data_IF_978551804780
#
_entry.id   IF_978551804780
#
_cell.length_a   1.000
_cell.length_b   1.000
_cell.length_c   1.000
_cell.angle_alpha   90.00
_cell.angle_beta   90.00
_cell.angle_gamma   90.00
#
_symmetry.space_group_name_H-M   'P 1'
#
loop_
_entity.id
_entity.type
_entity.pdbx_description
1 polymer ?
#
# COMPACT_ATOMS: atom_id res chain seq x y z
N UNK A 1 26.71 17.07 3.49
CA UNK A 1 26.33 15.86 3.97
C UNK A 1 27.24 16.14 5.51
N UNK A 2 27.08 16.27 6.74
CA UNK A 2 27.30 15.75 8.23
C UNK A 2 27.03 14.91 7.85
N UNK A 3 28.38 14.05 9.19
CA UNK A 3 28.11 12.86 9.67
C UNK A 3 28.08 13.06 10.97
N UNK A 4 27.41 12.46 11.97
CA UNK A 4 27.35 12.47 13.43
C UNK A 4 28.05 11.55 14.15
N UNK A 5 28.72 12.20 15.33
CA UNK A 5 28.97 10.96 16.19
C UNK A 5 28.58 9.49 16.16
N UNK A 6 27.71 9.35 15.91
CA UNK A 6 26.72 8.07 15.71
C UNK A 6 26.64 7.67 14.79
N UNK A 7 27.33 8.04 13.21
CA UNK A 7 27.91 7.55 12.11
C UNK A 7 26.55 7.83 11.02
N UNK A 8 25.48 8.82 11.69
CA UNK A 8 24.50 8.66 10.46
C UNK A 8 24.79 10.38 9.71
N UNK A 9 24.53 10.04 8.58
CA UNK A 9 24.71 10.93 7.40
C UNK A 9 23.12 11.53 7.78
N UNK A 10 23.39 13.42 7.16
CA UNK A 10 22.25 13.88 7.46
C UNK A 10 22.65 15.45 6.53
N UNK A 11 21.54 15.42 5.45
CA UNK A 11 21.88 16.58 4.23
C UNK A 11 21.38 17.89 5.22
N UNK A 12 22.12 18.41 4.93
CA UNK A 12 22.31 20.07 5.54
C UNK A 12 22.65 21.21 4.83
N UNK A 13 21.49 22.48 4.91
CA UNK A 13 21.67 23.54 4.75
C UNK A 13 23.24 24.59 5.28
N UNK A 14 23.83 24.85 4.96
CA UNK A 14 24.63 26.02 5.92
C UNK A 14 25.19 27.13 5.34
N UNK A 15 24.92 28.37 6.49
CA UNK A 15 25.62 29.51 6.05
C UNK A 15 26.63 29.68 6.49
N UNK A 16 28.51 30.56 6.44
CA UNK A 16 29.05 30.93 6.97
C UNK A 16 29.14 32.59 6.76
N UNK A 17 29.23 33.08 8.32
CA UNK A 17 28.68 35.03 8.19
C UNK A 17 30.30 34.81 9.04
N UNK A 18 31.21 35.60 8.46
CA UNK A 18 32.61 36.48 9.52
C UNK A 18 32.17 37.57 9.77
N UNK A 19 32.81 37.27 11.11
CA UNK A 19 32.75 37.75 12.62
C UNK A 19 33.47 39.02 12.72
N UNK A 20 33.70 40.08 12.73
CA UNK A 20 35.07 40.99 13.17
C UNK A 20 35.22 40.82 15.02
N UNK A 21 36.10 40.61 15.54
CA UNK A 21 36.32 40.65 17.23
C UNK A 21 37.69 41.42 17.28
N UNK A 22 37.42 41.71 18.39
CA UNK A 22 38.81 42.20 18.92
C UNK A 22 39.91 41.11 19.26
N UNK A 23 39.75 40.10 19.32
CA UNK A 23 40.48 38.78 19.30
C UNK A 23 40.75 38.41 17.46
N UNK A 24 40.49 39.05 16.33
CA UNK A 24 40.65 38.66 15.31
C UNK A 24 39.53 38.20 14.53
N UNK A 25 39.78 37.56 13.37
CA UNK A 25 38.42 37.42 12.42
C UNK A 25 37.76 35.93 12.29
N UNK A 26 36.62 36.08 13.02
CA UNK A 26 36.17 34.77 12.97
C UNK A 26 34.79 34.16 12.15
N UNK A 27 34.69 32.85 12.25
CA UNK A 27 33.93 32.46 10.74
C UNK A 27 32.45 32.08 12.20
N UNK A 28 30.75 32.46 11.82
CA UNK A 28 29.71 31.89 12.22
C UNK A 28 29.51 31.26 11.71
N UNK A 29 29.27 29.07 11.85
CA UNK A 29 28.92 28.72 11.04
C UNK A 29 27.66 28.26 11.41
N UNK A 30 26.19 28.39 10.79
CA UNK A 30 25.09 28.36 11.03
C UNK A 30 24.62 26.80 10.12
N UNK A 31 24.00 26.18 10.16
CA UNK A 31 23.98 24.46 10.12
C UNK A 31 22.17 23.93 10.08
N UNK A 32 21.41 24.26 9.36
CA UNK A 32 20.41 23.65 9.50
C UNK A 32 19.80 22.30 8.65
N UNK A 33 19.05 21.24 9.44
CA UNK A 33 18.79 19.99 8.96
C UNK A 33 17.64 20.11 8.06
N UNK A 34 17.83 19.48 6.73
CA UNK A 34 17.17 19.75 5.27
C UNK A 34 16.01 18.46 4.96
N UNK A 35 16.53 17.50 6.17
CA UNK A 35 16.18 16.31 5.38
C UNK A 35 14.75 15.73 6.32
N UNK A 36 14.21 16.87 7.34
CA UNK A 36 13.15 16.75 8.09
C UNK A 36 11.60 17.04 6.97
N UNK A 37 11.43 17.79 6.03
CA UNK A 37 10.49 18.17 4.85
C UNK A 37 10.34 17.04 4.03
N UNK A 38 11.29 16.63 3.84
CA UNK A 38 11.87 15.31 2.42
C UNK A 38 11.73 14.30 2.81
N UNK A 39 11.59 13.88 4.33
CA UNK A 39 11.27 12.97 5.33
C UNK A 39 9.74 12.64 5.44
N UNK A 40 8.91 13.75 5.68
CA UNK A 40 8.04 14.16 6.08
C UNK A 40 6.87 13.56 4.40
N UNK A 41 7.47 14.19 3.49
CA UNK A 41 6.69 14.73 1.98
C UNK A 41 6.75 12.99 1.70
N UNK A 42 7.85 11.79 1.97
CA UNK A 42 8.13 10.77 1.55
C UNK A 42 7.37 9.54 2.71
N UNK A 43 7.53 9.76 3.93
CA UNK A 43 6.36 9.01 4.41
C UNK A 43 4.77 8.94 4.00
N UNK A 44 4.67 10.55 4.44
CA UNK A 44 2.88 10.65 3.64
C UNK A 44 2.64 9.89 2.24
N UNK A 45 3.36 10.20 1.17
CA UNK A 45 3.94 9.69 0.05
C UNK A 45 3.63 8.17 -0.37
N UNK A 46 4.03 7.40 1.13
CA UNK A 46 4.07 5.83 1.50
C UNK A 46 2.98 5.44 1.76
N UNK A 47 2.39 6.50 2.79
CA UNK A 47 1.05 5.84 3.74
C UNK A 47 -0.10 6.21 2.46
N UNK A 48 -0.04 6.81 1.43
CA UNK A 48 -0.69 7.36 0.83
C UNK A 48 -1.02 6.18 -0.65
N UNK A 49 -0.17 5.69 -0.60
CA UNK A 49 0.77 4.81 -1.59
C UNK A 49 -0.32 3.09 -1.34
N UNK A 50 0.22 3.17 0.28
CA UNK A 50 -0.68 1.95 0.73
C UNK A 50 -1.75 2.14 1.00
N UNK A 51 -2.75 3.16 1.31
CA UNK A 51 -3.96 3.01 1.32
C UNK A 51 -5.08 3.10 -0.02
N UNK A 52 -4.16 3.67 -0.92
CA UNK A 52 -4.54 3.31 -2.61
C UNK A 52 -4.42 1.51 -2.59
N UNK A 53 -3.46 1.17 -2.57
CA UNK A 53 -3.36 -0.31 -2.74
C UNK A 53 -4.10 -1.50 -1.71
N UNK A 54 -4.49 -0.34 -0.91
CA UNK A 54 -5.80 -1.36 0.13
C UNK A 54 -6.58 -1.36 -0.45
N UNK A 55 -7.35 -0.24 -0.73
CA UNK A 55 -8.55 0.30 -1.42
C UNK A 55 -9.06 -0.94 -2.73
N UNK A 56 -7.92 -1.01 -3.52
CA UNK A 56 -7.63 -1.48 -4.65
C UNK A 56 -7.86 -3.10 -4.57
N UNK A 57 -6.89 -3.56 -3.40
CA UNK A 57 -7.47 -5.02 -3.19
C UNK A 57 -8.76 -5.07 -2.48
N UNK A 58 -9.35 -4.52 -1.82
CA UNK A 58 -10.68 -4.64 -1.19
C UNK A 58 -11.51 -4.69 -2.57
N UNK A 59 -11.44 -3.40 -3.61
CA UNK A 59 -12.06 -3.18 -4.91
C UNK A 59 -12.28 -4.40 -6.06
N UNK A 60 -10.73 -5.08 -5.95
CA UNK A 60 -10.49 -6.23 -6.31
C UNK A 60 -11.60 -7.35 -6.09
N UNK A 61 -11.09 -7.99 -4.44
CA UNK A 61 -11.97 -8.24 -4.12
C UNK A 61 -13.39 -8.79 -3.57
N UNK A 62 -14.25 -7.26 -4.50
CA UNK A 62 -15.73 -7.22 -4.30
C UNK A 62 -15.47 -7.51 -5.62
N UNK A 63 -15.21 -6.86 -7.00
CA UNK A 63 -15.12 -7.39 -8.41
C UNK A 63 -14.78 -9.00 -8.50
N UNK A 64 -14.12 -10.32 -7.74
CA UNK A 64 -14.20 -11.62 -7.73
C UNK A 64 -15.48 -11.57 -7.22
N UNK A 65 -16.19 -11.35 -6.13
CA UNK A 65 -17.30 -12.10 -5.41
C UNK A 65 -18.41 -11.88 -6.64
N UNK A 66 -18.23 -10.80 -7.62
CA UNK A 66 -19.43 -10.74 -7.88
C UNK A 66 -19.43 -11.60 -9.21
N UNK A 67 -18.37 -12.41 -9.82
CA UNK A 67 -18.97 -13.24 -11.07
C UNK A 67 -18.68 -14.54 -10.30
N UNK A 68 -18.05 -14.88 -8.74
CA UNK A 68 -18.69 -16.08 -7.93
C UNK A 68 -19.75 -15.89 -7.91
N UNK A 69 -20.44 -15.21 -7.41
CA UNK A 69 -21.56 -15.22 -6.91
C UNK A 69 -23.06 -15.69 -8.47
N UNK A 70 -22.29 -14.91 -9.78
CA UNK A 70 -22.77 -15.58 -10.64
C UNK A 70 -23.69 -17.24 -11.29
N UNK A 71 -21.69 -16.78 -11.02
CA UNK A 71 -21.61 -18.67 -11.68
C UNK A 71 -22.21 -19.31 -10.65
N UNK A 72 -22.13 -18.96 -9.09
CA UNK A 72 -23.06 -19.98 -8.25
C UNK A 72 -24.47 -19.65 -8.40
N UNK A 73 -25.08 -18.43 -8.88
CA UNK A 73 -26.23 -18.43 -8.99
C UNK A 73 -27.43 -19.38 -10.14
N UNK A 74 -26.41 -19.19 -11.51
CA UNK A 74 -26.70 -19.86 -12.59
C UNK A 74 -26.67 -21.33 -12.31
N UNK A 75 -25.25 -22.09 -11.38
CA UNK A 75 -25.39 -23.31 -11.38
C UNK A 75 -26.83 -23.49 -10.41
N UNK A 76 -27.01 -22.70 -9.73
CA UNK A 76 -28.35 -23.25 -8.89
C UNK A 76 -29.55 -23.28 -9.43
N UNK A 77 -29.77 -22.55 -10.60
CA UNK A 77 -30.67 -22.44 -11.45
C UNK A 77 -30.99 -23.51 -12.18
N UNK A 78 -29.24 -23.67 -12.87
CA UNK A 78 -29.45 -24.95 -13.72
C UNK A 78 -29.76 -26.59 -13.06
N UNK A 79 -29.49 -26.63 -11.57
CA UNK A 79 -29.69 -27.70 -11.05
C UNK A 79 -30.88 -27.98 -10.33
N UNK A 80 -31.97 -26.89 -10.52
CA UNK A 80 -33.49 -27.31 -10.84
C UNK A 80 -34.06 -27.61 -11.55
N UNK A 81 -33.41 -27.25 -13.36
CA UNK A 81 -34.13 -27.48 -14.22
C UNK A 81 -33.85 -29.29 -14.84
N UNK A 82 -32.70 -29.32 -14.74
CA UNK A 82 -32.19 -31.24 -14.62
C UNK A 82 -32.82 -32.04 -14.23
N UNK A 83 -33.03 -32.65 -15.17
CA UNK A 83 -34.38 -33.92 -14.90
C UNK A 83 -33.62 -35.86 -14.31
N UNK A 84 -32.21 -35.16 -14.28
CA UNK A 84 -31.15 -36.60 -14.51
C UNK A 84 -30.42 -36.53 -12.63
N UNK A 85 -30.94 -37.03 -12.01
CA UNK A 85 -29.84 -36.77 -10.55
C UNK A 85 -28.10 -36.72 -11.16
N UNK A 86 -27.51 -37.73 -12.05
CA UNK A 86 -26.51 -37.45 -12.10
C UNK A 86 -25.85 -36.56 -12.70
N UNK A 87 -27.15 -35.67 -13.40
CA UNK A 87 -26.11 -34.03 -13.56
C UNK A 87 -26.29 -33.26 -12.77
N UNK A 88 -27.35 -33.55 -11.43
CA UNK A 88 -27.16 -32.42 -10.64
C UNK A 88 -25.50 -32.40 -9.96
N UNK A 89 -25.01 -33.72 -10.00
CA UNK A 89 -23.61 -33.48 -9.15
C UNK A 89 -22.52 -32.78 -9.91
N UNK A 90 -22.56 -32.61 -11.19
CA UNK A 90 -21.78 -31.60 -11.83
C UNK A 90 -21.98 -29.87 -11.58
N UNK A 91 -23.59 -30.03 -10.76
CA UNK A 91 -23.99 -28.67 -10.62
C UNK A 91 -23.55 -28.06 -9.09
N UNK A 92 -23.61 -29.17 -8.10
CA UNK A 92 -22.74 -29.31 -7.15
C UNK A 92 -21.63 -28.73 -7.04
N UNK A 93 -20.66 -29.31 -7.75
CA UNK A 93 -19.28 -29.09 -7.71
C UNK A 93 -19.04 -27.83 -7.71
N UNK A 94 -19.43 -27.38 -9.34
CA UNK A 94 -19.92 -25.99 -9.79
C UNK A 94 -19.84 -25.28 -8.26
N UNK A 95 -21.39 -25.00 -7.70
CA UNK A 95 -21.68 -24.12 -6.37
C UNK A 95 -20.21 -24.15 -5.50
N UNK A 96 -19.67 -25.44 -4.91
CA UNK A 96 -18.73 -25.63 -3.98
C UNK A 96 -17.75 -24.84 -4.26
N UNK A 97 -17.28 -25.64 -6.15
CA UNK A 97 -15.94 -24.42 -6.25
C UNK A 97 -16.22 -22.94 -5.92
N UNK A 98 -17.13 -22.04 -7.00
CA UNK A 98 -17.72 -21.08 -6.67
C UNK A 98 -17.73 -19.91 -4.89
N UNK A 99 -18.14 -21.09 -3.91
CA UNK A 99 -18.10 -20.89 -2.68
C UNK A 99 -16.60 -20.61 -2.23
N UNK A 100 -15.91 -21.62 -2.92
CA UNK A 100 -14.30 -22.16 -1.91
C UNK A 100 -13.26 -21.13 -2.79
N UNK A 101 -13.52 -20.53 -3.69
CA UNK A 101 -13.23 -19.10 -4.11
C UNK A 101 -13.31 -18.43 -3.57
N UNK A 102 -14.92 -18.08 -3.48
CA UNK A 102 -15.45 -16.40 -2.32
C UNK A 102 -14.60 -16.43 -1.33
N UNK A 103 -14.67 -17.75 -0.53
CA UNK A 103 -13.50 -17.46 0.81
C UNK A 103 -12.76 -17.79 0.82
N UNK A 104 -12.20 -17.34 -0.24
CA UNK A 104 -10.36 -17.46 -0.29
C UNK A 104 -9.75 -15.26 -0.30
N UNK A 105 -11.15 -14.93 -1.01
CA UNK A 105 -10.79 -13.50 -1.40
C UNK A 105 -11.59 -12.41 0.00
#
# INVERSE_FOLDING_TARGET
LLTSATGQTLTVDYAVTPILSTAGTMLLLEVHPRDRLLRITKEEAQLSKQETSKMLVRGLAHEIKNPLGGIRGAAQLLARQLPDENLRDYTNVIIEEADRLRNLV
#
